data_IF_862392859460
#
_entry.id   IF_862392859460
#
_cell.length_a   1.000
_cell.length_b   1.000
_cell.length_c   1.000
_cell.angle_alpha   90.00
_cell.angle_beta   90.00
_cell.angle_gamma   90.00
#
_symmetry.space_group_name_H-M   'P 1'
#
loop_
_entity.id
_entity.type
_entity.pdbx_description
1 polymer ?
#
# COMPACT_ATOMS: atom_id res chain seq x y z
N UNK A 1 11.17 -69.19 15.90
CA UNK A 1 10.58 -68.40 14.84
C UNK A 1 10.19 -67.25 14.50
N UNK A 2 9.29 -67.53 15.14
CA UNK A 2 8.38 -66.06 15.89
C UNK A 2 8.34 -65.17 16.36
N UNK A 3 9.27 -65.08 17.49
CA UNK A 3 9.80 -63.82 17.78
C UNK A 3 10.88 -63.07 17.04
N UNK A 4 11.34 -63.42 15.89
CA UNK A 4 11.62 -62.58 14.89
C UNK A 4 11.40 -62.57 14.12
N UNK A 5 10.08 -62.52 13.73
CA UNK A 5 9.03 -62.49 12.79
C UNK A 5 8.22 -61.24 13.90
N UNK A 6 8.17 -61.16 14.63
CA UNK A 6 7.10 -60.51 15.57
C UNK A 6 8.28 -58.82 15.67
N UNK A 7 9.81 -59.34 15.87
CA UNK A 7 10.53 -58.19 16.19
C UNK A 7 11.11 -57.35 14.38
N UNK A 8 10.82 -58.56 13.75
CA UNK A 8 11.22 -57.30 12.67
C UNK A 8 10.23 -56.48 12.10
N UNK A 9 8.73 -56.98 12.24
CA UNK A 9 7.28 -56.48 11.76
C UNK A 9 7.19 -54.94 12.80
N UNK A 10 7.44 -55.04 14.52
CA UNK A 10 7.58 -54.08 14.85
C UNK A 10 8.58 -52.76 14.55
N UNK A 11 9.49 -53.06 14.01
CA UNK A 11 10.88 -52.28 13.40
C UNK A 11 10.34 -51.82 12.10
N UNK A 12 9.67 -52.11 11.51
CA UNK A 12 8.79 -52.26 10.43
C UNK A 12 7.96 -50.76 10.49
N UNK A 13 7.27 -51.20 11.31
CA UNK A 13 6.04 -50.47 12.11
C UNK A 13 6.44 -48.96 12.48
N UNK A 14 7.50 -48.81 13.17
CA UNK A 14 8.24 -47.85 13.54
C UNK A 14 9.33 -47.11 12.62
N UNK A 15 9.63 -47.64 11.79
CA UNK A 15 10.39 -46.59 10.27
C UNK A 15 9.12 -46.54 9.72
N UNK A 16 8.20 -46.75 9.01
CA UNK A 16 6.46 -46.85 8.52
C UNK A 16 6.27 -45.50 9.39
N UNK A 17 5.96 -45.53 10.48
CA UNK A 17 5.26 -44.39 11.71
C UNK A 17 6.32 -43.27 11.85
N UNK A 18 7.57 -43.26 11.59
CA UNK A 18 8.42 -42.55 11.74
C UNK A 18 8.33 -41.43 10.18
N UNK A 19 8.73 -42.46 9.45
CA UNK A 19 8.49 -41.77 7.73
C UNK A 19 7.24 -40.96 7.36
N UNK A 20 6.27 -41.77 8.16
CA UNK A 20 4.77 -40.99 8.01
C UNK A 20 4.66 -39.26 7.92
N UNK A 21 5.59 -39.19 9.80
CA UNK A 21 5.40 -38.17 10.32
C UNK A 21 5.95 -37.50 10.13
N UNK A 22 7.63 -37.58 9.40
CA UNK A 22 8.41 -36.75 9.26
C UNK A 22 7.71 -35.98 7.48
N UNK A 23 7.19 -36.96 6.93
CA UNK A 23 6.42 -36.10 5.57
C UNK A 23 5.52 -35.24 5.75
N UNK A 24 4.73 -35.79 6.77
CA UNK A 24 3.76 -34.84 7.22
C UNK A 24 3.85 -33.50 7.27
N UNK A 25 5.27 -33.60 8.79
CA UNK A 25 5.71 -32.28 8.58
C UNK A 25 6.50 -31.40 8.27
N UNK A 26 7.25 -32.04 7.37
CA UNK A 26 8.02 -31.28 5.87
C UNK A 26 6.63 -30.92 5.49
N UNK A 27 5.16 -30.83 5.06
CA UNK A 27 4.37 -30.50 4.20
C UNK A 27 3.57 -29.53 4.78
N UNK A 28 3.57 -29.18 6.19
CA UNK A 28 2.80 -28.37 7.04
C UNK A 28 3.67 -27.50 7.47
N UNK A 29 5.29 -27.68 7.23
CA UNK A 29 6.59 -26.46 7.34
C UNK A 29 6.29 -25.86 6.01
N UNK A 30 6.23 -26.69 4.87
CA UNK A 30 6.36 -25.65 3.45
C UNK A 30 5.16 -24.70 3.42
N UNK A 31 3.83 -25.72 3.51
CA UNK A 31 2.99 -24.62 3.81
C UNK A 31 2.56 -23.75 4.52
N UNK A 32 2.88 -23.86 6.02
CA UNK A 32 2.77 -22.95 6.80
C UNK A 32 4.13 -21.42 6.21
N UNK A 33 5.29 -21.68 5.78
CA UNK A 33 6.48 -21.25 4.95
C UNK A 33 5.53 -20.21 3.73
N UNK A 34 4.86 -20.82 3.02
CA UNK A 34 4.11 -20.18 1.44
C UNK A 34 3.05 -19.21 1.96
N UNK A 35 2.30 -19.37 3.33
CA UNK A 35 1.36 -19.01 3.87
C UNK A 35 1.74 -17.50 4.24
N UNK A 36 3.15 -17.60 5.08
CA UNK A 36 3.62 -16.19 5.57
C UNK A 36 3.83 -15.17 5.03
N UNK A 37 4.87 -16.17 3.87
CA UNK A 37 5.18 -15.44 2.78
C UNK A 37 4.11 -14.68 2.01
N UNK A 38 2.98 -15.31 1.57
CA UNK A 38 1.61 -14.55 0.75
C UNK A 38 1.33 -13.41 1.81
N UNK A 39 1.13 -13.87 3.50
CA UNK A 39 0.18 -12.96 4.27
C UNK A 39 1.17 -11.59 4.63
N UNK A 40 2.89 -11.54 4.51
CA UNK A 40 3.09 -11.03 4.66
C UNK A 40 3.77 -9.92 3.62
N UNK A 41 3.19 -10.40 2.28
CA UNK A 41 3.31 -9.72 1.17
C UNK A 41 2.43 -8.73 0.83
N UNK A 42 1.12 -9.31 1.29
CA UNK A 42 -0.04 -8.48 1.38
C UNK A 42 -0.33 -7.75 2.25
N UNK A 43 0.34 -7.91 3.80
CA UNK A 43 0.69 -6.29 4.43
C UNK A 43 1.45 -5.51 4.04
N UNK A 44 3.16 -5.96 3.63
CA UNK A 44 3.40 -4.95 3.00
C UNK A 44 2.61 -3.83 1.71
N UNK A 45 1.90 -4.39 1.16
CA UNK A 45 1.22 -3.72 0.32
C UNK A 45 0.28 -2.92 0.91
N UNK A 46 -0.63 -3.39 2.00
CA UNK A 46 -1.50 -2.77 2.55
C UNK A 46 -1.12 -1.59 2.98
N UNK A 47 0.36 -1.85 3.87
CA UNK A 47 1.08 -0.42 4.41
C UNK A 47 1.26 0.56 3.22
N UNK A 48 2.24 0.20 2.03
CA UNK A 48 2.29 0.99 1.53
C UNK A 48 1.28 1.78 0.50
N UNK A 49 -0.10 1.16 -0.07
CA UNK A 49 -1.27 1.54 -0.27
C UNK A 49 -1.66 2.31 0.66
N UNK A 50 -1.89 2.43 1.95
CA UNK A 50 -2.09 3.17 3.03
C UNK A 50 -1.57 4.54 3.54
N UNK A 51 -0.28 4.02 3.35
CA UNK A 51 0.71 4.73 3.72
C UNK A 51 0.76 6.25 2.40
N UNK A 52 0.67 5.83 1.03
CA UNK A 52 0.50 6.16 -0.04
C UNK A 52 -0.87 7.19 -0.15
N UNK A 53 -1.76 6.89 0.01
CA UNK A 53 -3.25 7.13 0.51
C UNK A 53 -3.19 8.26 1.76
N UNK A 54 -2.37 7.94 2.48
CA UNK A 54 -2.95 9.34 3.50
C UNK A 54 -1.66 10.63 3.73
N UNK A 55 -0.79 9.95 2.67
CA UNK A 55 0.25 11.32 2.04
C UNK A 55 -0.39 12.08 1.27
N UNK A 56 -1.09 11.87 0.11
CA UNK A 56 -1.57 12.49 -0.51
C UNK A 56 -2.95 12.97 -0.02
N UNK A 57 -3.74 13.11 1.09
CA UNK A 57 -4.86 12.77 1.70
C UNK A 57 -4.10 14.49 2.62
N UNK A 58 -3.03 14.40 2.87
CA UNK A 58 -2.31 15.37 3.73
C UNK A 58 -1.66 16.41 3.28
N UNK A 59 -1.01 15.93 1.91
CA UNK A 59 -0.57 17.16 0.67
C UNK A 59 -1.53 17.88 -0.18
N UNK A 60 -2.67 16.92 -0.49
CA UNK A 60 -4.22 17.92 -0.56
C UNK A 60 -4.47 18.60 0.16
N UNK A 61 -4.63 18.40 1.12
CA UNK A 61 -5.12 19.48 2.39
C UNK A 61 -4.10 20.29 2.24
N UNK A 62 -2.90 20.51 2.64
CA UNK A 62 -2.18 21.46 2.57
C UNK A 62 -2.13 22.68 1.08
N UNK A 63 -1.67 21.87 0.18
CA UNK A 63 -2.53 22.77 -1.12
C UNK A 63 -3.73 23.32 -1.43
N UNK A 64 -4.79 22.52 -0.79
CA UNK A 64 -6.32 23.59 -0.88
C UNK A 64 -5.61 24.80 0.48
N UNK A 65 -4.92 24.40 1.41
CA UNK A 65 -5.09 26.30 2.52
C UNK A 65 -4.28 26.87 1.46
N UNK A 66 -3.19 26.34 1.02
CA UNK A 66 -1.98 27.51 0.02
C UNK A 66 -2.95 28.08 -0.54
N UNK A 67 -3.82 27.54 -1.49
CA UNK A 67 -4.62 28.15 -2.68
C UNK A 67 -4.91 29.43 -1.26
N UNK A 68 -6.11 28.98 -0.50
CA UNK A 68 -7.34 29.75 0.66
C UNK A 68 -5.82 31.36 0.67
N UNK A 69 -4.43 30.82 0.99
CA UNK A 69 -3.24 31.86 1.70
C UNK A 69 -3.04 32.74 0.76
N UNK A 70 -3.40 32.35 -0.94
CA UNK A 70 -2.62 33.14 -1.97
C UNK A 70 -3.89 33.95 -2.43
N UNK A 71 -4.91 33.20 -2.57
CA UNK A 71 -6.34 34.04 -2.75
C UNK A 71 -7.48 34.63 -2.28
N UNK A 72 -7.61 34.66 -0.87
CA UNK A 72 -8.47 35.27 -0.17
C UNK A 72 -7.75 36.65 0.33
N UNK A 73 -8.46 37.67 0.60
CA UNK A 73 -8.11 38.80 1.48
C UNK A 73 -9.33 38.55 2.18
N UNK A 74 -8.94 38.96 4.20
CA UNK A 74 -7.53 38.65 4.10
C UNK A 74 -7.07 37.47 4.46
N UNK A 75 -5.57 37.03 3.96
CA UNK A 75 -5.12 35.54 3.61
C UNK A 75 -5.23 35.25 5.65
N UNK A 76 -5.76 33.55 5.42
CA UNK A 76 -5.64 32.95 6.51
C UNK A 76 -4.36 32.81 6.82
N UNK A 77 -3.49 32.90 6.55
CA UNK A 77 -1.93 32.08 7.07
C UNK A 77 -0.89 32.72 5.85
N UNK A 78 0.35 32.92 6.24
CA UNK A 78 1.19 33.41 5.50
C UNK A 78 1.80 32.04 4.27
N UNK A 79 1.45 32.82 2.86
CA UNK A 79 1.74 31.48 1.85
C UNK A 79 2.98 30.98 1.85
N UNK A 80 4.03 31.54 2.09
CA UNK A 80 5.39 31.21 1.70
C UNK A 80 5.76 30.25 2.90
N UNK A 81 5.09 29.70 4.20
CA UNK A 81 5.48 29.42 5.29
C UNK A 81 4.65 27.65 4.96
N UNK A 82 3.30 28.25 4.19
CA UNK A 82 2.46 26.71 4.25
C UNK A 82 3.21 25.93 2.53
N UNK A 83 3.92 27.01 1.62
CA UNK A 83 4.51 26.37 0.17
C UNK A 83 5.92 25.67 0.60
N UNK A 84 6.69 26.07 1.94
CA UNK A 84 7.64 25.31 2.40
C UNK A 84 6.66 23.62 2.96
N UNK A 85 6.40 24.19 3.59
CA UNK A 85 5.16 22.53 4.08
C UNK A 85 5.28 21.77 3.26
N UNK A 86 4.35 22.31 1.79
CA UNK A 86 4.00 22.09 0.94
C UNK A 86 4.83 20.90 -0.09
N UNK A 87 6.08 21.42 -0.02
CA UNK A 87 7.51 20.99 -0.63
C UNK A 87 7.93 19.42 0.04
N UNK A 88 7.32 19.76 1.84
CA UNK A 88 8.47 18.20 2.24
C UNK A 88 6.95 17.29 2.21
N UNK A 89 5.58 17.78 2.62
CA UNK A 89 4.62 16.73 2.04
C UNK A 89 4.43 16.40 0.22
N UNK A 90 4.97 17.14 -0.54
CA UNK A 90 5.26 16.55 -1.45
C UNK A 90 6.38 15.47 -1.79
N UNK A 91 7.89 15.58 -0.89
CA UNK A 91 8.50 15.20 -1.40
C UNK A 91 8.41 12.99 -0.61
N UNK A 92 7.34 13.46 0.73
CA UNK A 92 6.85 12.49 1.47
C UNK A 92 5.98 11.57 0.64
N UNK A 93 5.13 12.39 -0.08
CA UNK A 93 4.06 11.91 -1.23
C UNK A 93 4.97 10.80 -2.05
N UNK A 94 6.10 11.36 -2.48
CA UNK A 94 6.58 11.21 -3.39
C UNK A 94 7.25 9.43 -3.09
N UNK A 95 7.85 9.76 -2.02
CA UNK A 95 8.84 8.56 -1.64
C UNK A 95 7.56 7.19 -1.71
N UNK A 96 6.40 7.71 -0.93
CA UNK A 96 5.21 6.52 -1.06
C UNK A 96 4.60 6.16 -2.25
N UNK A 97 4.54 6.93 -3.30
CA UNK A 97 4.30 6.47 -4.23
C UNK A 97 5.60 5.67 -5.13
N UNK A 98 6.87 6.16 -4.82
CA UNK A 98 8.21 4.79 -5.16
C UNK A 98 7.82 3.59 -4.53
N UNK A 99 7.41 3.62 -2.84
CA UNK A 99 7.09 2.35 -2.30
C UNK A 99 5.95 1.48 -3.08
N UNK A 100 4.59 2.37 -3.33
CA UNK A 100 4.17 1.78 -3.93
C UNK A 100 4.61 0.97 -5.18
N UNK A 101 4.89 1.74 -6.04
CA UNK A 101 5.58 1.35 -7.61
C UNK A 101 6.21 0.18 -7.73
N UNK A 102 6.85 -0.21 -6.70
CA UNK A 102 7.86 -0.91 -6.13
C UNK A 102 7.80 -2.35 -5.75
N UNK A 103 5.95 -2.51 -5.00
CA UNK A 103 5.62 -3.32 -4.64
C UNK A 103 3.96 -3.65 -5.56
N UNK A 104 3.87 -3.29 -6.79
CA UNK A 104 2.85 -3.40 -7.72
C UNK A 104 3.66 -4.35 -9.24
N UNK A 105 3.11 -5.00 -9.28
CA UNK A 105 3.27 -5.70 -10.96
C UNK A 105 2.20 -4.72 -12.08
N UNK A 106 1.55 -4.32 -11.51
CA UNK A 106 0.08 -3.35 -12.22
C UNK A 106 0.51 -2.34 -12.66
N UNK A 107 1.20 -1.66 -13.79
CA UNK A 107 1.63 -1.03 -14.62
C UNK A 107 0.17 0.13 -14.60
N UNK A 108 -0.70 -0.24 -15.06
CA UNK A 108 -1.57 1.07 -14.85
C UNK A 108 -2.39 1.23 -12.95
N UNK A 109 -1.80 0.56 -12.36
CA UNK A 109 -2.61 0.64 -10.94
C UNK A 109 -0.67 2.28 -10.76
N UNK A 110 0.26 1.88 -11.39
CA UNK A 110 1.06 2.53 -11.04
C UNK A 110 1.27 4.26 -11.81
N UNK A 111 0.62 3.98 -13.29
CA UNK A 111 0.34 5.36 -13.41
C UNK A 111 -0.91 5.88 -13.34
N UNK A 112 -2.08 5.12 -12.71
CA UNK A 112 -2.99 5.74 -11.70
C UNK A 112 -2.31 6.53 -10.57
N UNK A 113 -1.31 5.90 -9.99
CA UNK A 113 -1.01 6.51 -8.78
C UNK A 113 -0.25 8.13 -9.10
N UNK A 114 0.94 8.21 -10.27
CA UNK A 114 1.30 9.07 -10.36
C UNK A 114 0.50 10.05 -10.84
N UNK A 115 -0.43 9.91 -12.05
CA UNK A 115 -1.81 10.96 -12.53
C UNK A 115 -2.66 11.34 -11.06
N UNK A 116 -2.76 10.44 -10.16
CA UNK A 116 -3.62 11.45 -8.86
C UNK A 116 -2.35 12.30 -8.35
N UNK A 117 -1.33 12.15 -8.34
CA UNK A 117 -0.15 12.80 -7.47
C UNK A 117 -0.45 14.08 -8.23
N UNK A 118 -0.24 14.46 -9.69
CA UNK A 118 -0.08 15.01 -10.54
C UNK A 118 -1.10 16.11 -10.35
N UNK A 119 -2.51 15.43 -10.55
CA UNK A 119 -3.93 16.06 -10.36
C UNK A 119 -3.75 16.90 -8.84
N UNK A 120 -3.72 16.36 -8.28
CA UNK A 120 -3.37 16.85 -6.38
C UNK A 120 -2.22 18.18 -6.46
N UNK A 121 -1.19 17.84 -6.94
CA UNK A 121 -0.45 18.96 -7.60
C UNK A 121 -1.21 20.08 -8.30
N UNK A 122 -2.48 20.31 -9.17
CA UNK A 122 -2.72 21.19 -9.77
C UNK A 122 -3.41 21.91 -8.84
N UNK A 123 -3.79 21.47 -7.79
CA UNK A 123 -5.40 22.24 -7.00
C UNK A 123 -4.46 23.30 -6.38
N UNK A 124 -3.63 24.43 -6.17
CA UNK A 124 -3.43 25.39 -5.99
C UNK A 124 -3.11 26.29 -6.76
N UNK A 125 -3.08 26.19 -7.98
CA UNK A 125 -3.08 26.40 -9.35
C UNK A 125 -4.26 27.04 -10.01
N UNK A 126 -5.66 26.50 -9.54
CA UNK A 126 -6.71 27.02 -10.02
C UNK A 126 -6.99 28.33 -9.83
N UNK A 127 -7.52 28.92 -10.49
CA UNK A 127 -7.47 30.30 -10.86
C UNK A 127 -8.79 31.10 -10.08
N UNK A 128 -9.47 30.17 -9.88
CA UNK A 128 -11.04 30.75 -9.08
C UNK A 128 -11.66 29.56 -7.93
N UNK A 129 -12.41 29.44 -7.22
CA UNK A 129 -12.86 29.06 -5.98
C UNK A 129 -14.16 28.23 -6.51
N UNK A 130 -14.64 28.17 -7.58
CA UNK A 130 -15.06 27.26 -8.71
C UNK A 130 -14.61 26.21 -8.70
N UNK A 131 -13.58 26.67 -9.35
CA UNK A 131 -12.61 25.28 -10.42
C UNK A 131 -11.77 24.68 -8.83
N UNK A 132 -11.17 25.22 -7.83
CA UNK A 132 -11.22 24.75 -6.80
C UNK A 132 -12.09 23.89 -6.51
N UNK A 133 -13.53 23.84 -5.89
CA UNK A 133 -14.41 23.07 -5.59
C UNK A 133 -14.34 21.94 -6.54
N UNK A 134 -13.96 21.92 -7.65
CA UNK A 134 -14.47 21.38 -8.34
C UNK A 134 -13.36 20.17 -8.72
N UNK A 135 -12.08 20.65 -8.99
CA UNK A 135 -10.90 19.88 -8.73
C UNK A 135 -10.45 19.32 -7.37
N UNK A 136 -11.18 19.98 -6.17
CA UNK A 136 -11.24 18.98 -4.97
C UNK A 136 -12.36 18.07 -4.99
N UNK A 137 -13.43 17.75 -5.57
CA UNK A 137 -13.93 16.83 -5.37
C UNK A 137 -14.03 15.76 -6.19
N UNK A 138 -12.87 16.20 -7.26
CA UNK A 138 -12.28 14.72 -8.50
C UNK A 138 -11.33 14.32 -7.73
N UNK A 139 -10.48 15.14 -6.93
CA UNK A 139 -9.25 14.97 -6.27
C UNK A 139 -9.08 13.54 -5.40
N UNK A 140 -10.50 13.51 -4.77
CA UNK A 140 -11.04 13.14 -3.56
C UNK A 140 -11.54 11.92 -4.11
N UNK A 141 -12.11 11.48 -5.28
CA UNK A 141 -12.97 10.58 -6.12
C UNK A 141 -11.54 9.73 -6.85
N UNK A 142 -10.56 10.51 -6.77
CA UNK A 142 -10.00 9.98 -7.38
C UNK A 142 -8.69 8.88 -6.35
N UNK A 143 -8.66 9.27 -5.37
CA UNK A 143 -7.42 8.92 -4.22
C UNK A 143 -9.02 7.96 -3.96
N UNK A 144 -9.73 8.00 -4.29
CA UNK A 144 -10.97 6.49 -3.64
C UNK A 144 -10.91 5.95 -4.74
N UNK A 145 -10.64 5.98 -5.53
CA UNK A 145 -10.80 5.07 -6.80
C UNK A 145 -9.39 4.26 -6.79
N UNK A 146 -8.37 4.96 -6.52
CA UNK A 146 -6.98 4.40 -6.39
C UNK A 146 -6.75 3.11 -5.25
N UNK A 147 -7.93 3.65 -4.08
CA UNK A 147 -7.81 2.65 -3.08
C UNK A 147 -8.94 1.22 -3.59
N UNK A 148 -9.39 1.85 -4.56
CA UNK A 148 -10.24 0.62 -4.41
C UNK A 148 -9.86 -0.15 -5.57
N UNK A 149 -8.64 0.28 -6.18
CA UNK A 149 -8.19 -0.46 -7.00
C UNK A 149 -6.72 -1.28 -7.23
N UNK A 150 -5.94 -0.09 -5.76
CA UNK A 150 -5.27 -0.78 -4.88
C UNK A 150 -5.88 -2.26 -4.43
N UNK A 151 -6.72 -2.20 -3.68
CA UNK A 151 -7.42 -3.38 -3.14
C UNK A 151 -7.76 -4.59 -3.62
N UNK A 152 -7.43 -4.62 -5.07
CA UNK A 152 -7.49 -5.59 -6.51
C UNK A 152 -6.37 -6.75 -5.65
N UNK A 153 -5.46 -5.92 -5.41
CA UNK A 153 -3.99 -6.34 -5.61
C UNK A 153 -2.87 -6.57 -4.56
N UNK A 154 -3.91 -7.14 -2.96
CA UNK A 154 -3.63 -7.19 -1.91
C UNK A 154 -3.93 -8.83 -1.60
#
# INVERSE_FOLDING_TARGET
MEAIIASAVAVLGTLLGSGITLAFQRSTAERSHEFTRREKLRQERLDAYSAYAGALVNYRRCLVHLWFCIHEQPPPGDADEVRIRAYDLRSNTQEALFRVQMLTDDEALSQSAEAVLTDVTGLYKTDSRSELDERRAQTRDDISHLVRAAKQHL
#
